data_IF_532962028323
#
_entry.id   IF_532962028323
#
_cell.length_a   1.000
_cell.length_b   1.000
_cell.length_c   1.000
_cell.angle_alpha   90.00
_cell.angle_beta   90.00
_cell.angle_gamma   90.00
#
_symmetry.space_group_name_H-M   'P 1'
#
loop_
_entity.id
_entity.type
_entity.pdbx_description
1 polymer ?
#
# COMPACT_ATOMS: atom_id res chain seq x y z
N UNK A 1 0.01 9.79 -4.40
CA UNK A 1 -0.95 8.94 -5.07
C UNK A 1 -1.04 7.82 -4.45
N UNK A 2 -1.97 6.79 -4.29
CA UNK A 2 -1.80 5.21 -3.69
C UNK A 2 -1.15 4.68 -4.64
N UNK A 3 -0.09 3.53 -4.20
CA UNK A 3 0.74 3.02 -5.00
C UNK A 3 0.97 1.88 -4.11
N UNK A 4 1.61 0.76 -4.49
CA UNK A 4 2.16 -0.27 -3.66
C UNK A 4 3.38 0.43 -3.64
N UNK A 5 4.25 -0.07 -2.10
CA UNK A 5 5.79 0.52 -1.60
C UNK A 5 6.31 -0.51 -0.94
N UNK A 6 7.15 -1.28 -0.32
CA UNK A 6 7.94 -1.63 0.69
C UNK A 6 8.28 -0.91 1.96
N UNK A 7 8.05 -1.33 2.70
CA UNK A 7 8.67 -1.15 3.76
C UNK A 7 9.54 -2.47 4.75
N UNK A 8 10.79 -1.41 5.19
CA UNK A 8 11.81 -2.12 5.77
C UNK A 8 12.05 -1.95 7.30
N UNK A 9 12.99 -2.51 8.28
CA UNK A 9 13.73 -1.79 9.24
C UNK A 9 14.09 -0.05 9.20
N UNK A 10 14.36 0.50 10.07
CA UNK A 10 14.46 1.81 9.92
C UNK A 10 16.14 2.40 9.39
N UNK A 11 17.61 1.19 10.12
CA UNK A 11 18.12 0.72 9.76
C UNK A 11 18.72 -0.10 8.59
N UNK A 12 17.69 -0.36 7.67
CA UNK A 12 18.22 -1.25 6.35
C UNK A 12 18.27 -0.21 5.09
N UNK A 13 19.45 -0.26 4.24
CA UNK A 13 20.08 0.29 3.52
C UNK A 13 19.99 -0.29 2.37
N UNK A 14 19.51 -1.58 2.17
CA UNK A 14 19.81 -2.62 1.46
C UNK A 14 18.87 -3.19 0.20
N UNK A 15 17.97 -2.86 0.63
CA UNK A 15 16.57 -2.34 -0.31
C UNK A 15 16.36 -0.92 -0.44
N UNK A 16 15.89 -0.73 -1.64
CA UNK A 16 15.45 0.68 -2.45
C UNK A 16 14.49 0.74 -3.05
N UNK A 17 13.69 -0.34 -3.30
CA UNK A 17 12.90 -0.93 -4.35
C UNK A 17 12.52 -2.31 -4.80
N UNK A 18 11.86 -2.49 -5.68
CA UNK A 18 11.23 -4.11 -5.92
C UNK A 18 12.78 -4.78 -6.62
N UNK A 19 13.29 -3.86 -7.12
CA UNK A 19 14.76 -4.44 -8.08
C UNK A 19 16.08 -5.31 -6.63
N UNK A 20 15.17 -4.59 -5.56
CA UNK A 20 16.18 -5.02 -4.75
C UNK A 20 16.49 -6.56 -4.11
N UNK A 21 15.03 -7.37 -4.67
CA UNK A 21 14.81 -8.73 -4.71
C UNK A 21 15.47 -9.85 -6.06
N UNK A 22 15.98 -9.04 -6.73
CA UNK A 22 16.33 -9.89 -8.15
C UNK A 22 17.49 -10.76 -7.81
N UNK A 23 18.45 -10.69 -6.52
CA UNK A 23 19.61 -11.12 -6.12
C UNK A 23 19.26 -12.36 -5.67
N UNK A 24 18.15 -12.52 -5.61
CA UNK A 24 17.31 -13.82 -4.95
C UNK A 24 17.85 -14.05 -3.00
N UNK A 25 18.11 -13.14 -2.53
CA UNK A 25 19.07 -13.41 -1.35
C UNK A 25 17.73 -12.93 -0.28
N UNK A 26 17.19 -11.88 -0.97
CA UNK A 26 16.16 -11.32 0.52
C UNK A 26 14.72 -11.82 -0.21
N UNK A 27 14.54 -11.91 1.23
CA UNK A 27 12.91 -12.43 1.66
C UNK A 27 11.72 -10.70 1.53
N UNK A 28 10.73 -11.28 1.17
CA UNK A 28 9.49 -10.04 0.95
C UNK A 28 8.13 -10.95 1.57
N UNK A 29 7.61 -10.24 2.78
CA UNK A 29 6.36 -10.52 2.78
C UNK A 29 5.11 -10.01 2.61
N UNK A 30 3.97 -10.80 2.16
CA UNK A 30 2.75 -10.29 1.60
C UNK A 30 1.65 -11.07 2.03
N UNK A 31 0.57 -9.87 1.62
CA UNK A 31 -1.01 -11.28 2.71
C UNK A 31 -1.38 -12.00 1.43
N UNK A 32 -2.02 -13.02 1.64
CA UNK A 32 -2.17 -14.26 0.73
C UNK A 32 -3.22 -13.71 -0.03
N UNK A 33 -3.29 -13.21 -1.48
CA UNK A 33 -4.34 -13.09 -2.27
C UNK A 33 -4.49 -11.93 -2.54
N UNK A 34 -3.61 -10.87 -2.13
CA UNK A 34 -3.64 -9.74 -2.45
C UNK A 34 -2.73 -9.36 -3.57
N UNK A 35 -3.47 -8.34 -4.20
CA UNK A 35 -3.12 -7.62 -5.53
C UNK A 35 -1.26 -7.41 -5.28
N UNK A 36 -0.79 -7.00 -4.29
CA UNK A 36 0.91 -6.73 -3.94
C UNK A 36 1.33 -8.00 -4.16
N UNK A 37 0.74 -9.10 -3.73
CA UNK A 37 1.49 -10.79 -3.68
C UNK A 37 1.67 -11.18 -4.89
N UNK A 38 0.96 -10.75 -5.93
CA UNK A 38 0.60 -10.99 -7.16
C UNK A 38 2.33 -10.07 -7.58
N UNK A 39 1.88 -8.64 -7.41
CA UNK A 39 3.18 -7.71 -8.16
C UNK A 39 4.43 -8.15 -7.90
N UNK A 40 4.47 -8.53 -6.23
CA UNK A 40 5.91 -8.54 -6.42
C UNK A 40 6.60 -9.86 -6.77
N UNK A 41 5.60 -10.44 -7.59
CA UNK A 41 6.51 -11.79 -7.81
C UNK A 41 7.01 -11.69 -8.94
N UNK A 42 7.01 -10.30 -9.91
CA UNK A 42 7.59 -10.05 -11.13
C UNK A 42 8.91 -9.43 -11.05
N UNK A 43 9.32 -9.37 -9.34
CA UNK A 43 10.11 -8.47 -9.19
C UNK A 43 11.32 -9.35 -7.91
N UNK A 44 11.25 -10.84 -7.55
CA UNK A 44 11.48 -11.54 -7.14
C UNK A 44 12.23 -12.83 -8.26
N UNK A 45 13.42 -13.05 -7.73
CA UNK A 45 14.02 -14.38 -8.64
C UNK A 45 13.01 -15.55 -8.51
N UNK A 46 12.67 -16.03 -7.14
CA UNK A 46 12.52 -17.29 -7.01
C UNK A 46 11.24 -17.04 -5.67
N UNK A 47 10.29 -16.63 -6.71
CA UNK A 47 8.77 -16.75 -5.75
C UNK A 47 8.58 -17.99 -4.51
N UNK A 48 9.24 -19.24 -5.05
CA UNK A 48 8.76 -20.06 -3.53
C UNK A 48 9.85 -19.80 -2.21
N UNK A 49 10.74 -19.24 -2.60
CA UNK A 49 11.91 -19.00 -1.37
C UNK A 49 12.08 -17.74 -0.96
N UNK A 50 11.36 -16.35 -1.81
CA UNK A 50 11.32 -15.14 -1.90
C UNK A 50 10.40 -14.53 -1.14
N UNK A 51 9.11 -14.88 -1.42
CA UNK A 51 7.50 -14.78 -1.03
C UNK A 51 7.00 -15.63 0.09
N UNK A 52 7.21 -14.50 1.15
CA UNK A 52 6.57 -15.02 1.88
C UNK A 52 4.45 -14.43 2.33
N UNK A 53 4.17 -15.51 2.35
CA UNK A 53 2.86 -14.97 2.71
C UNK A 53 1.99 -15.41 4.20
N UNK A 54 1.63 -14.38 4.56
CA UNK A 54 0.10 -14.41 5.80
C UNK A 54 -0.75 -14.05 5.81
N UNK A 55 -2.02 -14.48 6.13
CA UNK A 55 -2.94 -13.90 6.50
C UNK A 55 -3.38 -12.41 6.74
N UNK A 56 -2.82 -11.75 7.13
CA UNK A 56 -2.82 -10.45 7.82
C UNK A 56 -1.25 -9.53 7.59
N UNK A 57 -1.22 -8.06 7.89
CA UNK A 57 -0.36 -7.52 7.08
C UNK A 57 0.29 -7.02 9.02
N UNK A 58 0.02 -7.23 10.03
CA UNK A 58 0.19 -7.58 10.87
C UNK A 58 1.53 -8.96 11.44
N UNK A 59 1.08 -9.53 10.68
CA UNK A 59 1.62 -10.38 10.91
C UNK A 59 3.24 -10.62 9.93
N UNK A 60 2.97 -9.68 9.00
CA UNK A 60 4.23 -9.41 7.98
C UNK A 60 5.29 -8.64 9.11
N UNK A 61 4.62 -7.66 9.42
CA UNK A 61 5.10 -6.38 10.42
C UNK A 61 5.28 -7.16 11.59
N UNK A 62 5.51 -7.79 12.17
CA UNK A 62 5.71 -8.67 13.09
C UNK A 62 6.91 -9.92 12.56
N UNK A 63 6.97 -10.66 11.42
CA UNK A 63 7.97 -11.06 11.12
C UNK A 63 9.12 -10.37 10.69
N UNK A 64 8.60 -9.14 9.75
CA UNK A 64 9.78 -7.74 9.38
C UNK A 64 10.76 -7.59 11.13
N UNK A 65 9.57 -7.64 11.93
CA UNK A 65 10.53 -6.86 13.03
C UNK A 65 11.44 -8.04 13.73
N UNK A 66 10.78 -9.28 13.40
CA UNK A 66 11.64 -10.28 13.97
C UNK A 66 13.06 -11.01 13.06
N UNK A 67 12.96 -10.11 11.58
CA UNK A 67 14.16 -10.54 10.96
C UNK A 67 14.06 -11.94 10.56
N UNK A 68 12.65 -12.45 10.26
CA UNK A 68 11.98 -13.25 9.41
C UNK A 68 11.92 -13.34 7.93
N UNK A 69 11.64 -11.91 7.80
CA UNK A 69 11.47 -11.47 6.43
C UNK A 69 12.06 -9.98 6.43
N UNK A 70 13.05 -10.28 5.14
CA UNK A 70 13.89 -8.01 5.10
C UNK A 70 12.59 -7.62 4.54
N UNK A 71 11.36 -7.21 4.48
CA UNK A 71 10.52 -6.41 3.72
C UNK A 71 8.92 -6.86 3.99
N UNK A 72 8.64 -5.55 4.14
CA UNK A 72 6.39 -5.87 3.62
C UNK A 72 6.25 -5.09 2.10
N UNK A 73 5.59 -5.72 1.73
CA UNK A 73 4.67 -5.13 0.68
C UNK A 73 3.14 -5.08 0.54
N UNK A 74 3.12 -3.26 0.37
CA UNK A 74 1.69 -3.38 0.02
C UNK A 74 1.26 -1.73 -0.18
N UNK A 75 0.09 -1.27 -0.65
CA UNK A 75 0.00 -0.23 -0.35
C UNK A 75 0.45 0.84 -0.21
N UNK A 76 1.56 2.06 -0.10
CA UNK A 76 2.05 3.18 1.37
C UNK A 76 1.52 3.13 1.70
N UNK A 77 0.12 3.60 1.86
CA UNK A 77 -1.19 4.70 2.53
C UNK A 77 -1.10 3.62 3.90
N UNK A 78 -1.09 1.81 4.00
CA UNK A 78 -1.12 0.85 4.88
C UNK A 78 0.30 1.01 5.41
N UNK A 79 1.35 1.11 4.75
CA UNK A 79 2.66 1.09 4.98
C UNK A 79 3.13 2.01 5.81
N UNK A 80 2.75 3.59 5.71
CA UNK A 80 2.63 4.74 6.71
C UNK A 80 1.63 4.54 7.74
N UNK A 81 0.73 4.28 7.83
CA UNK A 81 -0.13 3.41 9.07
C UNK A 81 0.38 2.14 10.28
N UNK A 82 1.48 1.65 9.66
CA UNK A 82 2.40 0.86 10.38
C UNK A 82 3.44 1.56 10.98
N UNK A 83 4.16 3.04 9.94
CA UNK A 83 5.41 3.26 10.68
C UNK A 83 4.85 4.19 11.64
N UNK A 84 3.88 4.62 11.09
CA UNK A 84 3.24 5.89 12.33
C UNK A 84 2.94 4.90 13.74
N UNK A 85 3.13 3.64 14.08
CA UNK A 85 2.53 3.02 15.13
C UNK A 85 4.64 2.96 15.59
N UNK A 86 5.04 2.35 14.94
CA UNK A 86 6.50 2.43 15.31
C UNK A 86 7.45 3.09 14.52
N UNK A 87 7.87 3.98 14.55
CA UNK A 87 8.46 5.22 13.38
C UNK A 87 9.90 4.51 13.80
N UNK A 88 10.29 4.37 15.39
CA UNK A 88 11.64 3.98 15.37
C UNK A 88 12.33 2.52 14.44
N UNK A 89 11.10 1.73 14.01
CA UNK A 89 11.75 0.69 13.74
C UNK A 89 11.68 0.47 12.32
N UNK A 90 10.77 1.13 11.78
CA UNK A 90 9.80 0.79 10.07
C UNK A 90 10.37 2.24 9.33
N UNK A 91 10.52 2.13 8.03
CA UNK A 91 10.95 3.19 6.62
C UNK A 91 10.20 2.48 5.46
N UNK A 92 9.67 3.43 4.48
CA UNK A 92 9.66 2.66 3.16
C UNK A 92 10.47 2.84 2.75
N UNK A 93 11.12 2.10 1.80
CA UNK A 93 12.30 1.37 0.58
C UNK A 93 11.42 1.85 -0.50
N UNK A 94 12.12 3.58 -0.79
CA UNK A 94 12.06 3.88 -2.38
C UNK A 94 10.83 4.32 -2.27
N UNK A 95 10.26 4.94 -4.04
CA UNK A 95 8.91 5.13 -4.47
C UNK A 95 8.28 4.13 -4.64
N UNK A 96 6.89 4.66 -4.83
CA UNK A 96 5.92 3.82 -5.41
C UNK A 96 6.14 3.15 -6.51
N UNK A 97 5.82 1.93 -6.88
CA UNK A 97 6.18 1.21 -8.27
C UNK A 97 5.13 0.45 -8.59
N UNK A 98 3.50 0.95 -8.57
CA UNK A 98 2.41 0.88 -8.93
C UNK A 98 1.95 2.15 -8.65
N UNK A 99 0.44 2.12 -9.29
CA UNK A 99 -0.94 3.43 -9.34
C UNK A 99 -1.52 2.25 -8.93
N UNK A 100 -2.36 2.75 -7.84
CA UNK A 100 -3.69 2.01 -6.86
C UNK A 100 -4.53 2.47 -6.63
N UNK A 101 -5.71 2.86 -8.02
CA UNK A 101 -6.59 4.20 -7.78
C UNK A 101 -7.47 3.45 -6.76
N UNK A 102 -7.53 3.71 -5.98
CA UNK A 102 -9.13 3.00 -4.95
C UNK A 102 -10.51 3.40 -5.15
N UNK A 103 -11.20 2.19 -5.46
CA UNK A 103 -12.68 2.48 -5.12
C UNK A 103 -13.45 2.02 -4.64
N UNK A 104 -15.04 2.35 -4.61
CA UNK A 104 -15.95 2.21 -3.68
C UNK A 104 -16.62 0.23 -4.53
N UNK A 105 -16.55 -0.14 -3.99
CA UNK A 105 -17.60 -1.17 -4.83
C UNK A 105 -18.85 -1.37 -4.89
N UNK A 106 -19.53 -1.49 -5.86
CA UNK A 106 -20.96 -2.16 -5.39
C UNK A 106 -21.47 -3.07 -6.55
N UNK A 107 -22.66 -3.48 -6.76
CA UNK A 107 -23.72 -4.58 -7.52
C UNK A 107 -23.78 -3.59 -8.71
N UNK A 108 -23.34 -4.74 -9.58
CA UNK A 108 -22.42 -3.64 -11.15
C UNK A 108 -23.79 -3.52 -11.85
N UNK A 109 -25.34 -4.35 -11.36
CA UNK A 109 -26.47 -3.71 -11.96
C UNK A 109 -27.29 -2.13 -10.29
N UNK A 110 -27.01 -1.92 -10.09
CA UNK A 110 -27.03 -1.02 -9.01
C UNK A 110 -26.66 0.33 -9.35
N UNK A 111 -27.36 0.96 -10.65
CA UNK A 111 -26.97 1.99 -11.26
C UNK A 111 -27.25 3.12 -10.15
N UNK A 112 -28.13 3.49 -9.40
CA UNK A 112 -28.91 4.36 -9.20
C UNK A 112 -27.77 4.39 -7.62
N UNK A 113 -27.46 3.31 -6.84
CA UNK A 113 -25.99 3.78 -6.03
C UNK A 113 -25.08 4.23 -6.35
N UNK A 114 -24.43 3.21 -7.48
CA UNK A 114 -23.42 3.78 -8.18
C UNK A 114 -23.03 5.54 -8.49
N UNK A 115 -24.22 6.15 -8.83
CA UNK A 115 -24.58 7.48 -9.24
C UNK A 115 -24.76 7.68 -8.16
N UNK A 116 -25.13 7.81 -6.92
CA UNK A 116 -25.09 8.74 -5.36
C UNK A 116 -23.88 8.39 -5.25
N UNK A 117 -23.04 7.34 -5.13
CA UNK A 117 -21.73 7.67 -4.71
C UNK A 117 -20.98 8.54 -5.39
N UNK A 118 -20.94 8.49 -6.72
CA UNK A 118 -19.95 9.19 -7.62
C UNK A 118 -20.50 10.71 -7.29
N UNK A 119 -21.65 10.54 -7.24
CA UNK A 119 -22.02 12.52 -6.86
C UNK A 119 -21.22 13.28 -5.60
N UNK A 120 -21.32 12.24 -4.69
CA UNK A 120 -21.37 12.34 -2.96
C UNK A 120 -19.50 12.28 -3.16
N UNK A 121 -18.82 11.49 -3.96
CA UNK A 121 -17.51 12.05 -3.97
C UNK A 121 -17.16 13.29 -4.83
N UNK A 122 -17.70 13.66 -6.20
CA UNK A 122 -17.32 14.63 -6.89
C UNK A 122 -17.25 16.10 -5.74
N UNK A 123 -18.79 16.02 -4.75
CA UNK A 123 -19.20 16.84 -3.89
C UNK A 123 -17.57 17.30 -3.03
N UNK A 124 -17.48 16.07 -2.89
CA UNK A 124 -16.71 15.84 -1.32
C UNK A 124 -15.34 16.35 -1.65
N UNK A 125 -15.32 16.68 -2.80
CA UNK A 125 -13.70 17.18 -4.06
C UNK A 125 -14.32 18.53 -3.78
N UNK A 126 -15.31 19.41 -4.08
CA UNK A 126 -15.29 20.86 -4.38
C UNK A 126 -15.47 21.59 -3.22
N UNK A 127 -16.06 20.49 -1.97
CA UNK A 127 -16.46 21.15 -0.67
C UNK A 127 -15.02 20.97 0.43
N UNK A 128 -14.40 20.46 0.16
CA UNK A 128 -13.20 20.14 0.82
C UNK A 128 -13.10 18.91 1.51
N UNK A 129 -14.10 18.45 1.97
CA UNK A 129 -14.75 17.38 2.53
C UNK A 129 -13.55 15.89 2.53
N UNK A 130 -13.12 15.62 1.26
CA UNK A 130 -12.09 15.08 1.25
C UNK A 130 -10.93 15.66 1.27
N UNK A 131 -10.28 16.68 1.47
CA UNK A 131 -8.89 17.25 1.78
C UNK A 131 -9.08 16.82 3.39
N UNK A 132 -10.40 17.02 3.96
CA UNK A 132 -10.26 17.20 5.30
C UNK A 132 -10.18 15.42 5.92
N UNK A 133 -10.93 14.37 5.54
CA UNK A 133 -10.87 13.48 5.75
C UNK A 133 -9.50 12.68 5.36
N UNK A 134 -8.78 12.98 4.37
CA UNK A 134 -7.44 12.60 4.08
C UNK A 134 -6.49 13.53 5.43
N UNK A 135 -6.25 14.51 5.56
CA UNK A 135 -5.40 15.12 6.57
C UNK A 135 -5.77 15.09 8.30
N UNK A 136 -6.76 14.29 8.33
CA UNK A 136 -7.31 13.79 9.85
C UNK A 136 -6.81 12.43 9.85
N UNK A 137 -6.62 12.07 8.85
CA UNK A 137 -5.65 10.33 8.50
C UNK A 137 -4.50 10.24 8.19
N UNK A 138 -4.52 9.52 7.00
CA UNK A 138 -3.52 9.16 6.39
C UNK A 138 -2.12 10.36 6.13
N UNK A 139 -2.61 11.71 5.92
CA UNK A 139 -1.97 12.96 6.00
C UNK A 139 -1.00 13.22 7.73
N UNK A 140 -1.62 12.99 8.19
CA UNK A 140 -0.64 12.78 9.26
C UNK A 140 0.67 12.20 9.58
N UNK A 141 0.32 11.15 8.63
CA UNK A 141 1.87 10.09 8.95
C UNK A 141 2.43 9.91 7.26
N UNK A 142 2.68 11.72 6.80
CA UNK A 142 3.19 12.20 5.81
C UNK A 142 3.43 11.11 4.82
N UNK A 143 2.15 10.76 4.30
CA UNK A 143 1.65 10.42 3.09
C UNK A 143 0.93 11.77 2.24
N UNK A 144 1.51 11.86 0.73
CA UNK A 144 1.11 13.30 0.13
C UNK A 144 -0.09 13.32 -0.43
N UNK A 145 -0.61 14.21 0.34
CA UNK A 145 -2.20 14.14 -0.55
C UNK A 145 -1.86 14.78 -1.82
N UNK A 146 -1.87 14.02 -3.21
CA UNK A 146 -2.17 14.36 -4.62
C UNK A 146 -3.52 14.93 -4.82
N UNK A 147 -3.18 15.31 -5.85
CA UNK A 147 -4.40 16.01 -6.32
C UNK A 147 -5.83 15.02 -6.32
N UNK A 148 -6.98 15.81 -6.26
CA UNK A 148 -8.46 14.59 -6.56
C UNK A 148 -8.79 14.04 -7.32
N UNK A 149 -8.91 12.45 -7.31
CA UNK A 149 -8.88 11.71 -8.60
C UNK A 149 -10.21 12.27 -9.53
N UNK A 150 -10.13 12.00 -10.69
CA UNK A 150 -11.28 12.10 -11.29
C UNK A 150 -12.19 10.62 -11.14
N UNK A 151 -13.49 11.23 -10.67
CA UNK A 151 -14.32 9.93 -10.51
C UNK A 151 -14.48 9.27 -11.41
N UNK A 152 -13.92 7.54 -11.87
CA UNK A 152 -14.33 6.92 -12.95
C UNK A 152 -15.94 6.71 -12.42
N UNK A 153 -16.54 6.71 -13.86
CA UNK A 153 -18.48 6.48 -12.95
C UNK A 153 -18.31 4.97 -14.14
N UNK A 154 -17.92 4.26 -14.34
CA UNK A 154 -18.17 3.43 -14.72
C UNK A 154 -17.01 2.04 -14.72
#
# INVERSE_FOLDING_TARGET
EAGQNIMVKKDDTTITGPDSFKDGTKKVCSVTGSTPAEEIKKHVKDVGSQLVLFDTYDKCRDALKGGQVNAVTTDNVILLGYIAKDEASFKLAGDNFTKEPYGIGVKKEDTAFRTFINDTLDKSFQDGSWKKAWDDTAGKFGAELGAAPTVNRY
#
